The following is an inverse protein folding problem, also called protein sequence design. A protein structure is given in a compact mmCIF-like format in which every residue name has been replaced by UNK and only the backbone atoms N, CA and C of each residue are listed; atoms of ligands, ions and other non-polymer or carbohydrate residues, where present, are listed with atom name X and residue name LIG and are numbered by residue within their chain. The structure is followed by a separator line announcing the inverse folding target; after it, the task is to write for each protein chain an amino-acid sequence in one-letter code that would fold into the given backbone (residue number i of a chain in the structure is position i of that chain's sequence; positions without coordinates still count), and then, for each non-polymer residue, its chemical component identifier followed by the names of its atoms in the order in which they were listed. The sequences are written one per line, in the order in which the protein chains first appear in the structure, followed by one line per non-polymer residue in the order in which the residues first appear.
data_IF_066779491542
#
_entry.id   IF_066779491542
#
_cell.length_a   1.000
_cell.length_b   1.000
_cell.length_c   1.000
_cell.angle_alpha   90.00
_cell.angle_beta   90.00
_cell.angle_gamma   90.00
#
_symmetry.space_group_name_H-M   'P 1'
#
loop_
_entity.id
_entity.type
_entity.pdbx_description
1 polymer ?
#
# COMPACT_ATOMS: atom_id res chain seq x y z
N UNK A 1 9.30 -1.09 19.02
CA UNK A 1 10.25 -0.63 18.79
C UNK A 1 9.52 -0.45 17.10
N UNK A 2 10.06 0.55 16.50
CA UNK A 2 9.96 0.83 15.22
C UNK A 2 11.05 0.83 14.79
N UNK A 3 11.05 0.01 13.34
CA UNK A 3 12.60 -0.40 12.71
C UNK A 3 12.12 -0.20 10.85
N UNK A 4 13.38 -0.88 10.06
CA UNK A 4 13.02 -1.42 8.74
C UNK A 4 12.98 -2.67 9.39
N UNK A 5 12.48 -3.30 7.72
CA UNK A 5 12.04 -4.61 8.21
C UNK A 5 13.64 -4.96 7.85
N UNK A 6 14.10 -6.61 8.53
CA UNK A 6 15.22 -7.23 7.99
C UNK A 6 14.83 -8.59 8.10
N UNK A 7 15.34 -9.14 6.87
CA UNK A 7 15.54 -10.13 6.09
C UNK A 7 14.69 -11.87 6.94
N UNK A 8 15.18 -11.44 7.93
CA UNK A 8 14.59 -12.38 9.25
C UNK A 8 13.23 -11.97 9.53
N UNK A 9 13.02 -11.25 9.32
CA UNK A 9 11.20 -10.99 9.96
C UNK A 9 10.45 -11.13 8.71
N UNK A 10 10.72 -11.70 7.79
CA UNK A 10 9.75 -11.45 6.46
C UNK A 10 8.87 -12.60 5.97
N UNK A 11 8.92 -14.12 7.20
CA UNK A 11 8.22 -14.88 7.10
C UNK A 11 7.07 -14.38 8.61
N UNK A 12 7.70 -13.47 9.60
CA UNK A 12 6.42 -13.30 10.43
C UNK A 12 5.37 -12.08 9.91
N UNK A 13 6.40 -10.83 8.76
CA UNK A 13 5.94 -10.55 8.28
C UNK A 13 4.37 -10.89 7.09
N UNK A 14 4.70 -11.95 6.27
CA UNK A 14 4.00 -12.43 5.88
C UNK A 14 2.95 -13.63 6.38
N UNK A 15 3.36 -14.36 7.62
CA UNK A 15 2.48 -14.61 8.28
C UNK A 15 1.32 -13.65 9.28
N UNK A 16 1.73 -12.52 9.38
CA UNK A 16 0.76 -11.39 9.77
C UNK A 16 0.02 -11.12 9.10
N UNK A 17 0.50 -10.47 7.77
CA UNK A 17 -0.19 -9.90 6.94
C UNK A 17 -1.48 -11.18 6.35
N UNK A 18 -1.18 -12.07 5.94
CA UNK A 18 -1.99 -13.22 5.70
C UNK A 18 -2.96 -13.30 6.95
N UNK A 19 -3.05 -13.44 7.67
CA UNK A 19 -4.05 -13.36 9.32
C UNK A 19 -4.60 -12.25 8.99
N UNK A 20 -4.54 -10.97 8.78
CA UNK A 20 -4.92 -9.53 8.67
C UNK A 20 -5.92 -9.28 7.78
N UNK A 21 -4.93 -9.63 6.71
CA UNK A 21 -5.45 -9.18 4.90
C UNK A 21 -6.47 -10.52 4.41
N UNK A 22 -5.83 -11.55 4.30
CA UNK A 22 -6.40 -12.86 3.73
C UNK A 22 -5.51 -13.03 2.36
N UNK A 23 -4.35 -12.16 1.95
CA UNK A 23 -3.86 -12.06 0.81
C UNK A 23 -3.04 -13.59 1.08
N UNK A 24 -2.66 -13.78 -0.47
CA UNK A 24 -1.74 -15.57 -0.11
C UNK A 24 0.16 -14.81 -0.30
N UNK A 25 0.48 -15.61 0.38
CA UNK A 25 1.83 -15.53 0.75
C UNK A 25 2.79 -15.14 -0.81
N UNK A 26 1.88 -16.17 -1.64
CA UNK A 26 3.02 -15.56 -2.85
C UNK A 26 2.57 -14.23 -3.46
N UNK A 27 1.67 -13.65 -3.04
CA UNK A 27 1.05 -12.22 -3.30
C UNK A 27 2.01 -11.37 -2.36
N UNK A 28 1.84 -11.81 -1.24
CA UNK A 28 2.71 -10.82 -0.22
C UNK A 28 4.32 -10.93 -0.37
N UNK A 29 4.75 -11.98 -1.11
CA UNK A 29 6.24 -11.75 -1.26
C UNK A 29 6.48 -11.06 -2.48
N UNK A 30 5.94 -11.17 -3.43
CA UNK A 30 5.65 -10.24 -4.67
C UNK A 30 5.95 -9.04 -4.10
N UNK A 31 4.63 -8.62 -3.10
CA UNK A 31 4.64 -6.89 -2.59
C UNK A 31 6.05 -6.41 -2.12
N UNK A 32 6.28 -7.23 -1.29
CA UNK A 32 7.63 -6.61 -0.34
C UNK A 32 8.93 -6.82 -0.93
N UNK A 33 8.95 -7.59 -2.20
CA UNK A 33 10.28 -7.41 -2.90
C UNK A 33 10.15 -6.68 -4.79
N UNK A 34 8.48 -6.69 -4.96
CA UNK A 34 9.02 -5.68 -6.15
C UNK A 34 8.11 -4.34 -5.91
N UNK A 35 6.97 -4.15 -5.03
CA UNK A 35 6.45 -2.77 -4.83
C UNK A 35 7.20 -2.04 -4.04
N UNK A 36 7.51 -2.31 -3.11
CA UNK A 36 8.25 -1.38 -1.94
C UNK A 36 10.04 -1.38 -1.86
N UNK A 37 10.60 -2.63 -2.10
CA UNK A 37 12.04 -2.82 -1.45
C UNK A 37 12.19 -3.14 -0.39
N UNK A 38 13.24 -3.56 -0.19
CA UNK A 38 13.73 -3.91 1.27
C UNK A 38 13.48 -2.19 2.47
N UNK A 39 13.96 -1.45 1.84
CA UNK A 39 14.28 -0.16 2.48
C UNK A 39 12.94 0.77 2.85
N UNK A 40 11.95 -0.09 2.01
CA UNK A 40 10.49 0.62 2.37
C UNK A 40 9.58 -0.42 2.76
N UNK A 41 9.73 -1.00 3.84
CA UNK A 41 9.41 -1.95 4.45
C UNK A 41 9.72 -1.28 6.35
N UNK A 42 8.48 -1.43 7.10
CA UNK A 42 8.74 -0.90 7.89
C UNK A 42 7.76 -2.15 9.29
N UNK A 43 8.17 -2.24 10.44
CA UNK A 43 8.02 -2.97 11.18
C UNK A 43 7.74 -2.59 12.29
N UNK A 44 7.35 -2.88 13.55
CA UNK A 44 6.94 -2.88 14.78
C UNK A 44 6.99 -3.97 15.58
N UNK A 45 7.67 -4.27 16.05
CA UNK A 45 8.61 -5.16 16.96
C UNK A 45 8.14 -4.69 18.86
N UNK A 46 7.48 -5.94 19.50
CA UNK A 46 7.23 -6.00 20.83
C UNK A 46 7.87 -7.19 21.53
N UNK A 47 8.42 -7.66 22.17
CA UNK A 47 8.92 -8.47 22.83
C UNK A 47 9.71 -9.75 22.12
N UNK A 48 10.41 -8.80 20.82
CA UNK A 48 11.15 -9.65 19.57
C UNK A 48 10.07 -10.71 18.94
N UNK A 49 8.71 -10.08 19.30
CA UNK A 49 7.83 -10.41 18.12
C UNK A 49 7.43 -9.28 17.00
N UNK A 50 7.08 -9.54 15.87
CA UNK A 50 6.64 -8.76 14.75
C UNK A 50 5.31 -8.23 15.23
N UNK A 51 5.00 -7.34 15.33
CA UNK A 51 3.40 -7.26 15.85
C UNK A 51 2.60 -5.94 15.25
N UNK A 52 3.26 -5.59 14.11
CA UNK A 52 2.69 -4.55 12.88
C UNK A 52 3.53 -4.67 11.51
N UNK A 53 2.93 -4.69 10.55
CA UNK A 53 3.95 -3.77 9.50
C UNK A 53 3.35 -3.00 8.36
N UNK A 54 3.83 -2.12 7.58
CA UNK A 54 3.69 -1.58 6.42
C UNK A 54 4.37 -1.35 5.56
N UNK A 55 4.05 -0.78 4.53
CA UNK A 55 4.96 -0.70 3.22
C UNK A 55 4.59 0.73 2.36
N UNK A 56 6.07 1.34 2.51
CA UNK A 56 5.92 2.74 1.78
C UNK A 56 6.08 2.29 0.41
N UNK A 57 5.48 2.44 -0.67
CA UNK A 57 5.70 2.07 -2.46
C UNK A 57 6.09 3.43 -2.69
N UNK A 58 7.13 3.83 -3.20
CA UNK A 58 7.33 5.07 -4.16
C UNK A 58 5.90 5.45 -4.86
N UNK A 59 5.63 6.36 -4.94
CA UNK A 59 4.46 7.23 -5.85
C UNK A 59 5.27 8.59 -6.47
N UNK A 60 3.98 8.94 -7.72
CA UNK A 60 4.65 10.20 -8.17
C UNK A 60 3.17 11.08 -8.62
N UNK A 61 3.10 12.18 -8.11
CA UNK A 61 1.70 13.07 -8.49
C UNK A 61 2.11 14.19 -9.36
N UNK A 62 1.43 14.38 -10.53
CA UNK A 62 2.20 15.85 -11.10
C UNK A 62 3.96 15.85 -10.48
N UNK A 63 4.42 14.98 -11.15
CA UNK A 63 6.11 15.04 -10.83
C UNK A 63 6.27 15.46 -9.36
N UNK A 64 5.92 15.66 -8.36
CA UNK A 64 5.84 15.45 -7.26
C UNK A 64 6.42 13.83 -6.42
N UNK A 65 7.04 13.61 -5.57
CA UNK A 65 7.96 12.63 -5.29
C UNK A 65 6.59 12.00 -3.66
N UNK A 66 6.32 11.09 -3.98
CA UNK A 66 5.25 10.72 -2.48
C UNK A 66 5.39 9.36 -2.10
N UNK A 67 4.66 8.82 -1.22
CA UNK A 67 4.77 7.18 -0.85
C UNK A 67 3.11 6.70 -0.52
N UNK A 68 2.54 5.74 -0.74
CA UNK A 68 2.00 4.88 -1.15
C UNK A 68 1.81 3.81 0.16
N UNK A 69 1.29 4.34 1.20
CA UNK A 69 1.02 3.69 2.74
C UNK A 69 0.39 2.48 2.43
N UNK A 70 0.84 1.13 2.19
CA UNK A 70 -0.03 -0.01 1.36
C UNK A 70 0.49 -1.41 2.89
N UNK A 71 -0.28 -2.46 2.88
CA UNK A 71 -0.37 -3.46 3.57
C UNK A 71 -0.46 -3.12 4.81
N UNK A 72 -0.68 -1.77 5.54
CA UNK A 72 -0.82 -1.62 6.62
C UNK A 72 -1.61 -3.10 7.36
N UNK A 73 -0.99 -3.69 8.54
CA UNK A 73 -1.40 -4.66 9.13
C UNK A 73 -0.89 -4.70 10.47
N UNK A 74 -1.51 -5.10 11.52
CA UNK A 74 -1.04 -5.65 13.43
C UNK A 74 -2.26 -5.49 14.19
N UNK A 75 -1.80 -5.64 15.15
CA UNK A 75 -2.74 -5.26 16.37
C UNK A 75 -2.23 -4.31 17.21
N UNK A 76 -3.43 -3.30 17.82
CA UNK A 76 -3.28 -2.28 18.59
C UNK A 76 -3.37 -1.18 17.94
N UNK A 77 -4.40 0.02 18.26
CA UNK A 77 -4.25 1.10 17.50
C UNK A 77 -3.33 2.52 17.74
N UNK A 78 -3.06 1.77 18.80
CA UNK A 78 -1.39 2.38 19.06
C UNK A 78 -0.05 2.24 18.57
N UNK A 79 0.06 1.04 18.18
CA UNK A 79 1.52 0.44 17.71
C UNK A 79 1.22 1.21 16.24
N UNK A 80 0.05 0.86 15.82
CA UNK A 80 -0.42 0.79 14.16
C UNK A 80 -0.03 2.39 13.87
N UNK A 81 -0.80 3.12 14.84
CA UNK A 81 -0.70 5.15 15.18
C UNK A 81 0.91 5.12 14.99
N UNK A 82 1.69 4.80 15.81
CA UNK A 82 2.70 4.94 16.02
C UNK A 82 4.11 4.60 15.00
N UNK A 83 3.92 3.24 14.17
CA UNK A 83 4.03 2.80 12.86
C UNK A 83 4.10 3.41 11.94
N UNK A 84 2.33 4.42 11.22
CA UNK A 84 2.34 5.73 10.42
C UNK A 84 3.10 6.58 11.02
N UNK A 85 3.29 7.40 12.10
CA UNK A 85 4.22 8.12 12.52
C UNK A 85 5.28 8.25 11.77
N UNK A 86 6.17 6.96 12.23
CA UNK A 86 7.61 6.33 12.03
C UNK A 86 7.89 6.67 10.43
N UNK A 87 6.88 5.74 9.56
CA UNK A 87 6.98 5.52 8.36
C UNK A 87 6.97 7.04 8.01
N UNK A 88 5.96 7.66 7.69
CA UNK A 88 5.61 9.09 7.64
C UNK A 88 7.10 10.21 7.96
N UNK A 89 7.48 10.29 8.69
CA UNK A 89 8.51 10.92 9.24
C UNK A 89 9.98 10.03 8.80
N UNK A 90 10.39 8.96 8.01
CA UNK A 90 11.26 7.93 7.58
C UNK A 90 11.15 8.38 5.58
N UNK A 91 9.75 8.75 5.48
CA UNK A 91 9.36 9.19 4.03
C UNK A 91 9.72 10.74 3.65
N UNK A 92 9.71 11.37 5.16
CA UNK A 92 9.64 13.02 4.82
C UNK A 92 11.08 12.61 4.68
N UNK A 93 12.03 12.34 5.42
CA UNK A 93 13.29 12.60 5.57
C UNK A 93 14.10 12.05 4.44
N UNK A 94 13.52 11.20 3.55
CA UNK A 94 13.47 10.70 2.04
C UNK A 94 13.45 11.59 0.78
N UNK A 95 12.55 12.50 1.21
CA UNK A 95 12.07 13.80 0.30
C UNK A 95 10.60 13.37 -0.63
N UNK A 96 10.02 12.40 0.56
CA UNK A 96 8.54 12.27 -0.06
C UNK A 96 7.47 13.51 0.65
N UNK A 97 7.40 14.17 -0.45
CA UNK A 97 6.12 15.37 -0.18
C UNK A 97 5.31 15.16 0.31
N UNK A 98 4.44 13.90 0.24
CA UNK A 98 3.23 13.47 0.51
C UNK A 98 3.13 12.20 0.92
N UNK A 99 2.29 11.97 1.53
CA UNK A 99 1.88 10.34 2.11
C UNK A 99 0.68 10.24 1.59
N UNK A 100 -0.06 8.62 0.64
CA UNK A 100 -1.78 8.36 0.83
C UNK A 100 -1.63 6.91 1.11
N UNK A 101 -3.16 6.77 1.13
CA UNK A 101 -3.45 5.37 1.76
C UNK A 101 -4.57 5.26 1.71
N UNK A 102 -5.07 3.91 1.39
CA UNK A 102 -6.15 3.66 0.70
C UNK A 102 -6.64 2.72 2.15
N UNK A 103 -7.27 2.95 3.49
CA UNK A 103 -7.46 2.22 4.43
C UNK A 103 -8.51 0.94 4.25
N UNK A 104 -8.53 0.00 5.17
CA UNK A 104 -9.25 -1.14 4.76
C UNK A 104 -10.30 -1.28 5.46
N UNK A 105 -10.62 -0.30 6.30
CA UNK A 105 -11.83 -0.38 6.84
C UNK A 105 -12.29 1.05 7.84
N UNK A 106 -13.35 1.19 8.46
CA UNK A 106 -13.21 2.38 8.92
C UNK A 106 -12.67 2.54 10.29
N UNK A 107 -12.06 1.49 10.84
CA UNK A 107 -10.94 1.98 12.69
C UNK A 107 -9.83 2.16 11.93
N UNK A 108 -9.35 2.15 10.54
CA UNK A 108 -8.03 2.11 10.18
C UNK A 108 -8.34 3.17 8.89
N UNK A 109 -9.25 4.01 8.90
CA UNK A 109 -9.69 5.40 8.60
C UNK A 109 -9.27 6.57 9.53
N UNK A 110 -10.45 6.17 10.46
CA UNK A 110 -10.11 6.90 11.51
C UNK A 110 -8.93 6.64 12.47
N UNK A 111 -7.97 5.86 12.58
CA UNK A 111 -6.87 6.00 12.65
C UNK A 111 -6.13 7.05 11.65
N UNK A 112 -6.07 6.81 10.55
CA UNK A 112 -5.42 7.93 9.50
C UNK A 112 -5.77 8.95 9.79
N UNK A 113 -6.87 9.56 9.92
CA UNK A 113 -7.26 10.57 10.17
C UNK A 113 -7.06 11.57 11.75
N UNK A 114 -7.02 10.56 12.67
CA UNK A 114 -6.00 11.02 13.83
C UNK A 114 -4.82 11.11 13.52
N UNK A 115 -4.07 10.75 12.19
CA UNK A 115 -2.96 10.93 11.91
C UNK A 115 -2.30 12.00 11.06
N UNK A 116 -3.54 13.06 10.76
CA UNK A 116 -3.61 14.51 9.88
C UNK A 116 -3.65 13.83 8.78
N UNK A 117 -3.95 12.26 8.16
CA UNK A 117 -4.53 12.30 6.91
C UNK A 117 -5.80 13.01 6.56
N UNK A 118 -6.14 13.71 5.49
CA UNK A 118 -7.42 14.10 4.91
C UNK A 118 -7.71 13.26 3.59
N UNK A 119 -9.50 13.24 3.81
CA UNK A 119 -9.72 12.50 2.57
C UNK A 119 -9.95 12.77 1.62
N UNK A 120 -9.08 12.70 0.00
CA UNK A 120 -8.92 13.03 -0.87
C UNK A 120 -10.48 13.15 -1.37
N UNK A 121 -10.90 11.74 -1.71
CA UNK A 121 -12.00 11.30 -2.41
C UNK A 121 -11.97 9.77 -1.80
N UNK A 122 -13.32 9.33 -2.41
CA UNK A 122 -14.17 7.86 -1.83
C UNK A 122 -14.24 7.06 -3.03
N UNK A 123 -13.24 5.92 -3.06
CA UNK A 123 -13.77 5.15 -3.74
C UNK A 123 -15.00 4.01 -3.44
N UNK A 124 -15.76 3.99 -4.89
CA UNK A 124 -17.77 3.24 -4.83
C UNK A 124 -17.33 2.07 -5.91
N UNK A 125 -17.25 0.82 -4.84
CA UNK A 125 -17.13 -0.79 -5.68
C UNK A 125 -18.89 -0.60 -5.96
N UNK A 126 -19.19 -0.89 -7.35
CA UNK A 126 -20.09 -0.72 -7.93
C UNK A 126 -20.14 -2.52 -8.83
N UNK A 127 -20.47 -3.51 -8.25
CA UNK A 127 -20.18 -4.60 -8.39
C UNK A 127 -21.76 -4.98 -9.56
N UNK A 128 -20.89 -5.58 -11.09
CA UNK A 128 -21.49 -5.29 -11.94
C UNK A 128 -21.44 -7.29 -12.02
N UNK A 129 -22.57 -7.80 -12.33
CA UNK A 129 -22.53 -8.81 -13.67
C UNK A 129 -22.16 -9.09 -14.54
N UNK A 130 -21.20 -9.64 -14.79
CA UNK A 130 -20.16 -9.90 -15.77
C UNK A 130 -20.98 -11.09 -17.00
N UNK A 131 -22.04 -10.64 -17.80
CA UNK A 131 -22.32 -11.43 -18.64
C UNK A 131 -21.08 -12.22 -19.52
N UNK A 132 -20.86 -13.65 -19.82
CA UNK A 132 -19.93 -14.68 -20.30
C UNK A 132 -20.02 -13.97 -21.47
N UNK A 133 -21.18 -13.48 -22.56
CA UNK A 133 -21.11 -13.25 -24.06
C UNK A 133 -20.19 -11.38 -24.25
N UNK A 134 -20.05 -11.30 -23.11
CA UNK A 134 -19.06 -9.60 -23.54
C UNK A 134 -17.88 -9.93 -23.82
N UNK A 135 -17.20 -11.13 -23.76
CA UNK A 135 -15.58 -11.43 -23.43
C UNK A 135 -15.50 -12.41 -24.61
N UNK A 136 -16.40 -12.89 -25.37
CA UNK A 136 -16.37 -14.03 -26.88
C UNK A 136 -16.02 -13.26 -28.04
N UNK A 137 -16.27 -11.78 -27.89
CA UNK A 137 -15.87 -10.78 -29.21
C UNK A 137 -15.04 -9.55 -28.72
N UNK A 138 -14.19 -9.35 -27.71
CA UNK A 138 -13.38 -8.86 -27.77
C UNK A 138 -11.92 -9.05 -27.86
N UNK A 139 -11.31 -8.86 -28.96
CA UNK A 139 -9.52 -8.95 -29.57
C UNK A 139 -8.85 -7.76 -28.42
N UNK A 140 -8.13 -8.78 -27.51
CA UNK A 140 -7.31 -8.22 -26.68
C UNK A 140 -6.13 -8.07 -27.46
N UNK A 141 -5.75 -6.82 -27.33
CA UNK A 141 -4.28 -6.45 -28.06
C UNK A 141 -3.22 -6.45 -26.64
N UNK A 142 -1.54 -7.13 -26.89
CA UNK A 142 -1.38 -6.86 -25.77
C UNK A 142 -0.84 -5.84 -25.51
N UNK A 143 -0.88 -5.27 -24.34
CA UNK A 143 -0.83 -4.07 -23.37
C UNK A 143 0.60 -4.00 -22.63
N UNK A 144 1.33 -3.74 -23.66
CA UNK A 144 2.60 -3.60 -22.78
C UNK A 144 2.29 -2.39 -21.41
N UNK A 145 2.72 -2.51 -20.17
CA UNK A 145 3.00 -1.68 -18.96
C UNK A 145 2.89 -0.46 -19.18
N UNK A 146 4.31 0.16 -20.31
CA UNK A 146 4.43 0.99 -20.73
C UNK A 146 3.06 2.05 -21.25
N UNK A 147 2.77 1.41 -21.99
CA UNK A 147 1.62 1.79 -22.80
C UNK A 147 0.26 1.82 -21.77
N UNK A 148 0.20 1.23 -21.08
CA UNK A 148 -0.93 1.17 -20.14
C UNK A 148 -0.59 2.65 -19.10
N UNK A 149 1.14 2.72 -18.62
CA UNK A 149 1.08 4.00 -17.79
C UNK A 149 0.88 5.45 -18.90
N UNK A 150 0.99 5.48 -20.25
CA UNK A 150 0.65 6.23 -21.19
C UNK A 150 -0.51 6.55 -21.26
N UNK A 151 -1.16 5.67 -21.33
CA UNK A 151 -2.72 6.12 -21.48
C UNK A 151 -3.15 6.51 -20.08
N UNK A 152 -2.97 5.93 -19.26
CA UNK A 152 -3.63 6.35 -18.06
C UNK A 152 -3.08 7.79 -17.63
N UNK A 153 -1.93 8.27 -18.14
CA UNK A 153 -1.48 9.86 -17.66
C UNK A 153 -2.24 10.73 -18.67
N UNK A 154 -2.51 9.85 -20.02
CA UNK A 154 -3.64 10.88 -20.50
C UNK A 154 -4.95 11.24 -20.33
N UNK A 155 -5.42 9.98 -19.94
CA UNK A 155 -6.90 10.16 -19.07
C UNK A 155 -6.76 10.30 -17.84
N UNK A 156 -6.14 10.21 -16.83
CA UNK A 156 -6.19 10.52 -15.42
C UNK A 156 -4.60 11.32 -14.94
N UNK A 157 -4.53 12.48 -15.18
CA UNK A 157 -3.33 13.69 -15.21
C UNK A 157 -3.26 13.26 -13.79
N UNK A 158 -4.33 13.34 -13.13
CA UNK A 158 -4.41 14.01 -11.68
C UNK A 158 -4.61 12.60 -10.60
N UNK A 159 -4.14 11.38 -11.41
CA UNK A 159 -4.34 10.62 -10.43
C UNK A 159 -2.52 10.13 -10.14
N UNK A 160 -2.23 9.41 -8.45
CA UNK A 160 -1.36 8.67 -8.07
C UNK A 160 -0.51 7.56 -8.71
N UNK A 161 0.17 7.86 -9.37
CA UNK A 161 1.18 6.79 -10.17
C UNK A 161 2.08 6.02 -10.03
N UNK A 162 2.33 4.63 -9.68
CA UNK A 162 3.26 3.97 -9.10
C UNK A 162 4.53 3.53 -9.89
#
# INVERSE_FOLDING_TARGET
MYRLMQPSDEAAVVALWQKERGDSAEFIKTALEKFAGAENIYVAEENDEIVAAALAVPVTLKGRSGSYLYGLCGQGSLILAGLVDYLCAQQKLRGAGFTVAVPAGQEQAALLENKGFQRAFALRCLPREVSRNLWSQAEFDSVTARKLCELRERFYPDTVQF
#
